data_IF_538417349838
#
_entry.id   IF_538417349838
#
_cell.length_a   1.000
_cell.length_b   1.000
_cell.length_c   1.000
_cell.angle_alpha   90.00
_cell.angle_beta   90.00
_cell.angle_gamma   90.00
#
_symmetry.space_group_name_H-M   'P 1'
#
loop_
_entity.id
_entity.type
_entity.pdbx_description
1 polymer ?
#
# COMPACT_ATOMS: atom_id res chain seq x y z
N UNK A 1 -3.73 -26.98 -12.93
CA UNK A 1 -4.49 -26.47 -12.09
C UNK A 1 -4.33 -25.34 -12.21
N UNK A 2 -5.19 -24.31 -12.38
CA UNK A 2 -5.21 -22.68 -12.41
C UNK A 2 -4.88 -22.24 -11.04
N UNK A 3 -4.19 -22.31 -10.84
CA UNK A 3 -3.84 -21.13 -9.35
C UNK A 3 -5.10 -19.92 -9.16
N UNK A 4 -5.71 -20.13 -8.33
CA UNK A 4 -7.15 -19.37 -8.42
C UNK A 4 -6.13 -18.28 -7.14
N UNK A 5 -6.01 -16.78 -7.87
CA UNK A 5 -5.93 -15.62 -7.27
C UNK A 5 -6.75 -15.72 -5.99
N UNK A 6 -6.83 -15.58 -5.07
CA UNK A 6 -7.04 -15.21 -3.48
C UNK A 6 -6.86 -14.15 -2.78
N UNK A 7 -7.85 -13.36 -2.06
CA UNK A 7 -7.38 -12.14 -1.60
C UNK A 7 -8.07 -11.93 -0.08
N UNK A 8 -6.97 -11.61 0.70
CA UNK A 8 -7.66 -11.29 2.15
C UNK A 8 -7.63 -9.82 2.52
N UNK A 9 -8.86 -9.27 3.10
CA UNK A 9 -8.45 -8.07 3.41
C UNK A 9 -9.77 -7.90 4.64
N UNK A 10 -10.05 -7.31 5.59
CA UNK A 10 -10.22 -6.76 6.82
C UNK A 10 -11.20 -5.70 6.65
N UNK A 11 -10.53 -5.32 5.43
CA UNK A 11 -11.57 -3.51 4.91
C UNK A 11 -11.42 -2.67 5.70
N UNK A 12 -10.49 -2.55 7.08
CA UNK A 12 -10.42 -1.63 8.31
C UNK A 12 -9.35 -0.48 6.94
N UNK A 13 -9.39 0.73 7.11
CA UNK A 13 -8.81 2.05 7.09
C UNK A 13 -7.43 1.72 7.90
N UNK A 14 -6.38 2.49 7.51
CA UNK A 14 -4.88 2.66 7.71
C UNK A 14 -4.46 3.65 7.39
N UNK A 15 -4.39 4.44 8.33
CA UNK A 15 -3.85 6.23 8.06
C UNK A 15 -2.39 6.39 7.46
N UNK A 16 -2.44 6.93 6.00
CA UNK A 16 -1.24 7.16 5.68
C UNK A 16 -0.41 8.70 6.08
N UNK A 17 0.87 8.18 6.63
CA UNK A 17 2.07 9.09 7.37
C UNK A 17 3.01 9.62 6.92
N UNK A 18 3.27 10.85 6.68
CA UNK A 18 4.07 11.17 6.05
C UNK A 18 5.83 10.71 7.08
N UNK A 19 7.05 11.36 6.24
CA UNK A 19 7.99 10.56 5.68
C UNK A 19 8.74 11.19 7.69
N UNK A 20 8.19 12.57 7.78
CA UNK A 20 8.19 12.98 9.31
C UNK A 20 8.28 12.07 10.49
N UNK A 21 6.90 11.28 10.24
CA UNK A 21 6.30 10.73 11.20
C UNK A 21 6.82 8.91 11.18
N UNK A 22 7.55 9.07 10.74
CA UNK A 22 8.67 7.58 10.43
C UNK A 22 9.40 7.80 11.73
N UNK A 23 9.43 6.22 12.72
CA UNK A 23 10.48 6.32 13.50
C UNK A 23 11.75 6.18 12.97
N UNK A 24 13.17 6.58 13.68
CA UNK A 24 14.52 6.22 13.36
C UNK A 24 14.70 5.09 12.85
N UNK A 25 14.13 3.45 13.50
CA UNK A 25 14.18 2.47 12.77
C UNK A 25 13.01 2.13 11.71
N UNK A 26 12.24 2.79 11.58
CA UNK A 26 11.18 3.00 10.12
C UNK A 26 11.92 3.45 9.10
N UNK A 27 12.70 4.60 8.93
CA UNK A 27 13.99 5.08 7.94
C UNK A 27 14.96 4.36 7.67
N UNK A 28 15.28 3.29 8.89
CA UNK A 28 16.21 2.92 8.43
C UNK A 28 16.12 1.48 6.69
N UNK A 29 14.94 1.33 7.15
CA UNK A 29 14.26 0.45 5.61
C UNK A 29 13.61 0.94 5.00
N UNK A 30 13.99 2.35 4.72
CA UNK A 30 13.50 2.89 3.60
C UNK A 30 14.16 4.60 3.22
N UNK A 31 15.55 3.77 3.67
CA UNK A 31 17.01 4.16 3.70
C UNK A 31 17.13 4.53 1.66
N UNK A 32 16.06 4.40 1.08
CA UNK A 32 16.49 4.87 -0.38
C UNK A 32 16.22 6.28 -1.05
N UNK A 33 15.73 6.85 -0.07
CA UNK A 33 15.34 8.11 -0.48
C UNK A 33 16.76 8.86 -0.46
N UNK A 34 17.21 10.02 -1.51
CA UNK A 34 18.37 10.48 -1.40
C UNK A 34 18.63 11.91 -0.66
N UNK A 35 17.35 12.51 -0.36
CA UNK A 35 17.46 13.97 0.43
C UNK A 35 16.00 13.39 1.37
N UNK A 36 16.04 14.44 2.66
CA UNK A 36 15.49 14.41 3.67
C UNK A 36 14.17 15.14 3.09
N UNK A 37 14.43 16.20 1.89
CA UNK A 37 12.67 16.50 1.49
C UNK A 37 11.68 15.47 0.67
N UNK A 38 12.42 14.69 -0.22
CA UNK A 38 11.98 13.76 -0.70
C UNK A 38 11.55 12.58 0.09
N UNK A 39 12.40 12.27 1.15
CA UNK A 39 11.19 11.28 2.10
C UNK A 39 10.39 12.01 3.01
N UNK A 40 10.17 13.37 3.36
CA UNK A 40 9.38 14.14 4.02
C UNK A 40 7.75 14.10 2.63
N UNK A 41 8.32 13.95 1.78
CA UNK A 41 6.86 14.40 0.98
C UNK A 41 6.71 13.35 0.41
N UNK A 42 7.26 11.84 0.97
CA UNK A 42 6.81 10.80 0.69
C UNK A 42 5.73 10.22 1.72
N UNK A 43 4.68 8.97 1.41
CA UNK A 43 3.50 9.09 1.40
C UNK A 43 3.61 6.95 2.13
N UNK A 44 3.57 7.06 3.36
CA UNK A 44 3.73 5.42 4.08
C UNK A 44 2.19 5.52 4.29
N UNK A 45 2.19 3.77 4.79
CA UNK A 45 1.93 3.22 6.01
C UNK A 45 2.00 2.01 6.45
N UNK A 46 1.17 1.97 7.77
CA UNK A 46 1.41 0.70 8.44
C UNK A 46 1.06 -0.37 8.69
N UNK A 47 1.45 -1.31 8.44
CA UNK A 47 0.70 -2.70 8.12
C UNK A 47 1.56 -3.95 8.58
N UNK A 48 0.51 -4.74 9.28
CA UNK A 48 1.29 -5.99 10.18
C UNK A 48 2.75 -5.69 10.64
N UNK A 49 3.72 -4.68 11.26
CA UNK A 49 4.11 -4.24 11.79
C UNK A 49 5.35 -3.63 10.64
N UNK A 50 5.10 -4.06 9.34
CA UNK A 50 6.15 -3.18 8.56
C UNK A 50 5.64 -1.86 8.08
N UNK A 51 6.51 -0.86 7.88
CA UNK A 51 6.64 -0.03 6.94
C UNK A 51 6.41 0.25 5.44
N UNK A 52 5.30 0.22 4.63
CA UNK A 52 5.36 0.46 3.23
C UNK A 52 5.40 1.57 2.80
N UNK A 53 6.02 1.98 2.01
CA UNK A 53 6.08 3.01 0.73
C UNK A 53 5.01 2.94 -0.01
N UNK A 54 4.46 3.73 -0.14
CA UNK A 54 3.12 4.04 -1.31
C UNK A 54 3.38 4.46 -2.22
N UNK A 55 4.57 4.73 -2.95
CA UNK A 55 4.88 5.47 -4.15
C UNK A 55 5.53 3.87 -4.71
N UNK A 56 6.03 2.58 -4.15
CA UNK A 56 6.51 1.27 -4.35
C UNK A 56 5.36 0.78 -4.92
N UNK A 57 4.08 0.87 -5.05
CA UNK A 57 3.08 0.51 -5.42
C UNK A 57 2.69 0.19 -6.61
N UNK A 58 3.08 -1.00 -7.88
CA UNK A 58 2.49 -0.49 -9.02
C UNK A 58 1.35 -0.15 -8.91
N UNK A 59 0.48 0.55 -9.64
CA UNK A 59 -0.84 1.06 -10.17
C UNK A 59 -1.24 -0.21 -10.88
N UNK A 60 -2.65 -0.25 -10.43
CA UNK A 60 -3.78 -1.40 -11.12
C UNK A 60 -4.50 -0.63 -12.18
N UNK A 61 -4.01 -0.49 -13.57
CA UNK A 61 -5.00 -0.45 -14.75
C UNK A 61 -5.67 -1.34 -15.08
N UNK A 62 -5.36 -2.39 -15.47
CA UNK A 62 -5.67 -3.33 -15.92
C UNK A 62 -4.88 -4.78 -15.84
N UNK A 63 -5.77 -6.04 -15.38
CA UNK A 63 -4.50 -7.18 -15.65
C UNK A 63 -5.62 -8.39 -14.84
N UNK A 64 -4.83 -9.05 -13.61
CA UNK A 64 -5.43 -10.38 -12.88
C UNK A 64 -6.34 -9.44 -11.45
N UNK A 65 -5.86 -8.29 -11.45
CA UNK A 65 -6.38 -7.74 -9.95
C UNK A 65 -8.29 -7.40 -9.97
N UNK A 66 -8.87 -7.60 -9.62
CA UNK A 66 -9.98 -6.90 -9.66
C UNK A 66 -9.88 -4.82 -9.78
N UNK A 67 -10.68 -4.87 -10.43
CA UNK A 67 -10.05 -3.07 -10.34
C UNK A 67 -10.16 -2.06 -9.48
N UNK A 68 -10.99 -2.39 -8.36
CA UNK A 68 -11.30 -1.88 -7.46
C UNK A 68 -10.29 -2.05 -6.20
N UNK A 69 -9.17 -2.69 -6.75
CA UNK A 69 -8.02 -2.19 -5.81
C UNK A 69 -7.29 -1.00 -6.97
N UNK A 70 -6.50 -0.36 -6.10
CA UNK A 70 -5.83 0.39 -6.78
C UNK A 70 -3.90 0.60 -6.85
N UNK A 71 -3.60 -0.19 -6.33
CA UNK A 71 -2.08 -0.79 -6.05
C UNK A 71 -1.85 -1.75 -5.70
N UNK A 72 -0.72 -2.61 -6.66
CA UNK A 72 -0.16 -4.02 -5.68
C UNK A 72 1.18 -3.71 -5.49
N UNK A 73 2.01 -4.61 -4.73
CA UNK A 73 3.46 -4.93 -4.61
C UNK A 73 3.48 -6.70 -4.38
N UNK A 74 4.34 -7.06 -5.50
CA UNK A 74 4.48 -8.13 -5.25
C UNK A 74 5.68 -8.65 -3.55
N UNK A 75 5.54 -9.54 -3.04
CA UNK A 75 6.41 -10.01 -1.82
C UNK A 75 6.90 -10.91 -2.37
N UNK A 76 6.12 -12.22 -3.10
CA UNK A 76 7.00 -13.56 -4.03
C UNK A 76 6.38 -13.28 -5.43
N UNK A 77 6.55 -14.20 -5.86
CA UNK A 77 5.55 -14.78 -7.45
C UNK A 77 4.78 -14.99 -7.37
N UNK A 78 3.97 -15.54 -5.98
CA UNK A 78 2.91 -16.33 -5.59
C UNK A 78 2.07 -15.58 -4.57
N UNK A 79 2.60 -14.13 -4.35
CA UNK A 79 2.03 -13.33 -2.84
C UNK A 79 2.38 -11.84 -2.93
N UNK A 80 1.74 -11.50 -2.22
CA UNK A 80 1.92 -9.75 -1.91
C UNK A 80 0.97 -9.02 -1.73
N UNK A 81 0.77 -7.47 -1.56
CA UNK A 81 -0.12 -6.41 -0.66
C UNK A 81 -0.98 -5.74 -2.19
N UNK A 82 -2.23 -5.52 -1.30
CA UNK A 82 -2.65 -4.80 -2.58
C UNK A 82 -3.27 -3.57 -1.80
N UNK A 83 -3.24 -2.53 -2.45
CA UNK A 83 -3.72 -0.83 -1.36
C UNK A 83 -5.35 -0.63 -2.74
N UNK A 84 -5.74 0.44 -1.58
CA UNK A 84 -6.83 1.09 -2.50
C UNK A 84 -7.17 2.03 -1.26
N UNK A 85 -7.36 3.27 -2.12
CA UNK A 85 -7.81 4.49 -1.52
C UNK A 85 -9.68 4.15 -0.65
N UNK A 86 -10.13 4.52 -0.14
CA UNK A 86 -11.53 4.59 0.49
C UNK A 86 -12.04 5.42 -0.46
N UNK A 87 -13.51 4.92 -0.78
CA UNK A 87 -14.59 5.66 -1.65
C UNK A 87 -15.19 7.25 -0.18
N UNK A 88 -14.86 7.64 0.05
CA UNK A 88 -16.85 8.55 0.80
C UNK A 88 -18.10 8.44 0.12
N UNK A 89 -18.90 8.52 1.07
CA UNK A 89 -20.05 8.36 1.22
C UNK A 89 -20.40 9.10 -0.34
N UNK A 90 -20.18 10.28 -0.55
CA UNK A 90 -20.33 11.83 -1.33
C UNK A 90 -19.89 11.21 -2.50
N UNK A 91 -18.85 10.31 -2.79
CA UNK A 91 -18.27 9.64 -3.93
C UNK A 91 -16.64 10.60 -4.42
N UNK A 92 -16.64 11.20 -3.25
CA UNK A 92 -15.09 11.70 -2.68
C UNK A 92 -13.86 10.65 -2.84
N UNK A 93 -12.75 10.87 -3.02
CA UNK A 93 -11.49 10.00 -2.37
C UNK A 93 -11.20 10.35 -0.77
N UNK A 94 -10.70 9.39 -0.36
CA UNK A 94 -10.57 9.94 1.11
C UNK A 94 -9.06 9.11 0.66
N UNK A 95 -7.80 10.44 0.99
CA UNK A 95 -6.54 10.33 0.53
C UNK A 95 -5.91 10.54 1.57
N UNK A 96 -6.84 10.07 3.02
CA UNK A 96 -5.71 10.28 4.35
C UNK A 96 -5.00 8.59 4.95
N UNK A 97 -6.05 7.59 4.26
CA UNK A 97 -6.11 6.53 4.41
C UNK A 97 -5.94 5.45 3.30
N UNK A 98 -5.52 4.66 3.32
CA UNK A 98 -5.73 3.21 2.66
C UNK A 98 -6.19 2.04 2.98
N UNK A 99 -6.93 0.86 2.03
CA UNK A 99 -7.09 -0.29 2.86
C UNK A 99 -6.29 -1.12 2.22
N UNK A 100 -5.73 -2.13 3.07
CA UNK A 100 -4.77 -3.15 2.46
C UNK A 100 -5.47 -4.46 2.22
N UNK A 101 -4.62 -5.41 1.46
CA UNK A 101 -5.49 -6.39 0.78
C UNK A 101 -4.10 -7.62 0.94
N UNK A 102 -3.89 -8.58 1.27
CA UNK A 102 -2.74 -9.53 1.36
C UNK A 102 -3.64 -10.64 -0.25
N UNK A 103 -2.51 -10.38 -1.55
CA UNK A 103 -3.20 -11.76 -2.08
C UNK A 103 -1.99 -12.67 -2.08
N UNK A 104 -2.51 -14.33 -2.20
CA UNK A 104 -2.11 -15.21 -2.78
C UNK A 104 -2.61 -15.61 -4.14
N UNK A 105 -1.87 -17.04 -5.03
CA UNK A 105 -2.12 -17.44 -5.92
C UNK A 105 -1.81 -19.12 -5.57
#
# INVERSE_FOLDING_TARGET
MTDKLTIITNGHPRDIIGGWELTEEEREEVDYYETKEELEDASFFRYKGNTYDIGEFSRISKGIFPLYWDGYISDSFFSGILIRYPTEEWGGMDTDHVIVGWYYC
#
